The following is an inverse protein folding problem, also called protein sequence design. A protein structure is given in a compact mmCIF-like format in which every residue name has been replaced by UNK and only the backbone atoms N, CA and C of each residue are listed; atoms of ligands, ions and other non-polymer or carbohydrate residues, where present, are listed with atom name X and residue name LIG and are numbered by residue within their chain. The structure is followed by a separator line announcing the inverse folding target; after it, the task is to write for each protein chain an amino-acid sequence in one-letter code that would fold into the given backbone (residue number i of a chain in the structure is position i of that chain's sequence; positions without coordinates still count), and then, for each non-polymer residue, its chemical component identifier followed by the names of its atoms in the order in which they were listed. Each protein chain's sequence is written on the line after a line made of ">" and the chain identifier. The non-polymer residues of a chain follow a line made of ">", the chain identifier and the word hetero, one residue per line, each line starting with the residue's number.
data_IF_785054011248
#
_entry.id   IF_785054011248
#
_cell.length_a   1.000
_cell.length_b   1.000
_cell.length_c   1.000
_cell.angle_alpha   90.00
_cell.angle_beta   90.00
_cell.angle_gamma   90.00
#
_symmetry.space_group_name_H-M   'P 1'
#
loop_
_entity.id
_entity.type
_entity.pdbx_description
1 polymer ?
#
# COMPACT_ATOMS: atom_id res chain seq x y z
N UNK A 1 -24.74 -2.82 -8.79
CA UNK A 1 -23.20 -3.47 -9.81
C UNK A 1 -22.19 -4.47 -9.09
N UNK A 2 -21.43 -4.78 -10.25
CA UNK A 2 -21.01 -5.97 -9.58
C UNK A 2 -20.73 -6.62 -8.12
N UNK A 3 -20.28 -5.21 -7.59
CA UNK A 3 -19.77 -5.17 -6.00
C UNK A 3 -20.82 -4.98 -4.73
N UNK A 4 -21.98 -4.39 -5.51
CA UNK A 4 -23.66 -4.09 -4.49
C UNK A 4 -23.63 -5.81 -4.24
N UNK A 5 -23.60 -6.63 -5.77
CA UNK A 5 -24.55 -7.66 -5.55
C UNK A 5 -23.91 -8.14 -4.55
N UNK A 6 -22.16 -8.53 -4.66
CA UNK A 6 -21.60 -9.59 -4.18
C UNK A 6 -21.62 -9.24 -2.47
N UNK A 7 -21.75 -7.65 -2.07
CA UNK A 7 -21.84 -7.76 -0.46
C UNK A 7 -23.19 -8.33 -0.44
N UNK A 8 -24.10 -7.80 -0.41
CA UNK A 8 -25.68 -7.79 -0.27
C UNK A 8 -25.67 -9.55 0.06
N UNK A 9 -25.13 -10.49 -0.46
CA UNK A 9 -25.33 -11.51 0.08
C UNK A 9 -24.57 -11.85 1.49
N UNK A 10 -23.93 -11.18 1.90
CA UNK A 10 -23.32 -11.07 3.18
C UNK A 10 -23.59 -10.08 4.62
N UNK A 11 -23.78 -8.75 3.76
CA UNK A 11 -24.12 -7.61 4.30
C UNK A 11 -25.42 -7.10 4.23
N UNK A 12 -26.70 -6.74 5.68
CA UNK A 12 -27.48 -6.24 5.50
C UNK A 12 -27.92 -5.01 4.71
N UNK A 13 -26.92 -4.10 4.94
CA UNK A 13 -27.18 -2.97 4.18
C UNK A 13 -25.99 -2.74 3.24
N UNK A 14 -25.98 -2.50 1.99
CA UNK A 14 -24.85 -1.83 1.03
C UNK A 14 -25.60 -1.10 0.41
N UNK A 15 -24.36 0.70 -0.04
CA UNK A 15 -24.91 1.14 -0.80
C UNK A 15 -23.28 1.31 -1.22
N UNK A 16 -23.70 1.40 -2.93
CA UNK A 16 -22.02 1.98 -3.28
C UNK A 16 -22.73 2.71 -4.43
N UNK A 17 -21.53 3.82 -4.33
CA UNK A 17 -21.60 5.36 -5.54
C UNK A 17 -20.35 5.77 -6.15
N UNK A 18 -20.94 6.27 -6.90
CA UNK A 18 -19.67 6.69 -7.70
C UNK A 18 -19.07 7.82 -7.30
N UNK A 19 -17.98 8.09 -6.54
CA UNK A 19 -18.25 9.89 -6.27
C UNK A 19 -16.82 10.69 -6.33
N UNK A 20 -16.53 11.44 -6.44
CA UNK A 20 -15.01 12.33 -5.80
C UNK A 20 -14.72 11.74 -4.76
N UNK A 21 -13.11 11.32 -5.36
CA UNK A 21 -12.32 11.50 -3.55
C UNK A 21 -12.28 12.42 -3.01
N UNK A 22 -13.10 12.02 -1.78
CA UNK A 22 -12.58 13.23 -1.05
C UNK A 22 -10.90 13.46 -0.18
N UNK A 23 -10.93 14.76 0.52
CA UNK A 23 -9.48 14.67 0.81
C UNK A 23 -9.13 13.84 1.72
N UNK A 24 -7.93 13.00 1.37
CA UNK A 24 -7.88 11.67 2.59
C UNK A 24 -7.11 12.27 3.14
N UNK A 25 -6.35 13.27 3.60
CA UNK A 25 -5.71 14.14 4.34
C UNK A 25 -6.17 14.08 5.72
N UNK A 26 -7.63 14.75 5.34
CA UNK A 26 -8.32 14.91 6.64
C UNK A 26 -8.71 13.77 7.07
N UNK A 27 -8.46 12.14 6.92
CA UNK A 27 -8.49 11.05 7.64
C UNK A 27 -7.18 10.09 7.74
N UNK A 28 -6.23 11.71 7.77
CA UNK A 28 -4.42 10.86 8.70
C UNK A 28 -3.49 10.54 7.25
N UNK A 29 -4.22 10.61 6.09
CA UNK A 29 -3.28 10.02 5.02
C UNK A 29 -1.97 11.02 4.82
N UNK A 30 -0.98 10.48 3.98
CA UNK A 30 -0.36 11.76 3.83
C UNK A 30 -0.14 12.46 2.27
N UNK A 31 -1.52 12.04 1.56
CA UNK A 31 -1.96 12.65 -0.09
C UNK A 31 -3.43 12.85 0.18
N UNK A 32 -3.79 13.31 -0.57
CA UNK A 32 -4.93 14.15 -1.03
C UNK A 32 -6.01 12.93 -1.54
N UNK A 33 -5.72 12.25 -2.52
CA UNK A 33 -6.27 11.24 -2.68
C UNK A 33 -5.74 9.76 -3.31
N UNK A 34 -6.88 8.93 -3.98
CA UNK A 34 -5.81 7.99 -4.70
C UNK A 34 -6.11 7.73 -6.12
N UNK A 35 -6.29 8.57 -6.43
CA UNK A 35 -6.66 8.97 -8.24
C UNK A 35 -5.46 9.15 -8.73
N UNK A 36 -5.28 9.17 -10.05
CA UNK A 36 -4.13 9.13 -10.95
C UNK A 36 -4.16 8.09 -11.80
N UNK A 37 -2.66 7.30 -11.94
CA UNK A 37 -2.13 6.19 -12.75
C UNK A 37 -2.18 5.10 -11.67
N UNK A 38 -3.51 4.20 -11.48
CA UNK A 38 -2.84 3.15 -10.29
C UNK A 38 -2.13 2.03 -10.79
N UNK A 39 -1.60 1.33 -9.78
CA UNK A 39 -1.01 0.42 -9.87
C UNK A 39 -1.07 -0.44 -8.63
N UNK A 40 -0.55 -1.77 -9.33
CA UNK A 40 -1.14 -2.87 -7.70
C UNK A 40 0.57 -3.63 -8.15
N UNK A 41 1.15 -3.34 -6.84
CA UNK A 41 2.71 -4.30 -6.81
C UNK A 41 2.50 -5.09 -6.02
N UNK A 42 2.60 -6.34 -6.05
CA UNK A 42 3.42 -7.52 -5.36
C UNK A 42 4.48 -7.81 -5.14
N UNK A 43 5.05 -7.72 -3.98
CA UNK A 43 7.01 -8.09 -3.71
C UNK A 43 6.87 -9.11 -2.97
N UNK A 44 8.11 -10.15 -3.47
CA UNK A 44 8.03 -10.78 -2.62
C UNK A 44 7.41 -11.74 -2.18
N UNK A 45 7.45 -12.90 -1.29
CA UNK A 45 7.14 -14.12 -0.89
C UNK A 45 6.40 -14.44 0.40
N UNK A 46 5.40 -14.66 0.86
CA UNK A 46 5.18 -15.42 2.21
C UNK A 46 5.91 -16.29 2.62
N UNK A 47 6.99 -17.11 1.67
CA UNK A 47 7.54 -18.23 1.84
C UNK A 47 9.12 -17.15 1.84
N UNK A 48 9.42 -16.17 2.06
CA UNK A 48 10.25 -15.61 2.49
C UNK A 48 10.55 -15.17 3.91
N UNK A 49 8.94 -15.34 4.78
CA UNK A 49 9.15 -14.90 5.81
C UNK A 49 8.91 -16.55 6.94
N UNK A 50 7.72 -17.77 6.01
CA UNK A 50 7.49 -18.89 6.63
C UNK A 50 8.28 -20.46 6.17
N UNK A 51 8.97 -21.11 6.90
CA UNK A 51 8.90 -20.94 8.45
C UNK A 51 9.95 -20.30 9.40
N UNK A 52 10.64 -19.84 8.21
CA UNK A 52 11.92 -19.28 8.69
C UNK A 52 12.22 -18.13 8.32
N UNK A 53 12.42 -16.75 8.43
CA UNK A 53 13.04 -15.75 7.76
C UNK A 53 13.92 -15.43 7.30
N UNK A 54 14.09 -14.67 5.95
CA UNK A 54 15.49 -14.32 5.05
C UNK A 54 15.14 -13.15 5.40
N UNK A 55 16.21 -13.02 6.46
CA UNK A 55 16.66 -11.57 6.56
C UNK A 55 17.11 -10.70 5.89
N UNK A 56 18.04 -11.69 4.10
CA UNK A 56 18.34 -11.23 3.46
C UNK A 56 17.28 -10.09 2.32
N UNK A 57 15.83 -10.54 2.30
CA UNK A 57 14.95 -10.51 1.60
C UNK A 57 14.25 -8.84 2.10
N UNK A 58 15.32 -7.86 2.21
CA UNK A 58 14.90 -6.46 2.02
C UNK A 58 14.19 -5.44 0.89
N UNK A 59 13.37 -4.75 0.84
CA UNK A 59 13.15 -3.74 -0.44
C UNK A 59 13.11 -2.65 0.37
N UNK A 60 13.37 -1.53 -0.53
CA UNK A 60 13.27 0.12 -0.62
C UNK A 60 12.41 0.77 -1.74
N UNK A 61 11.67 1.37 -1.30
CA UNK A 61 10.53 1.71 -1.90
C UNK A 61 10.92 2.99 -3.13
N UNK A 62 12.46 3.59 -2.90
CA UNK A 62 13.23 4.15 -3.40
C UNK A 62 13.82 3.26 -5.04
N UNK A 63 14.03 2.34 -4.48
CA UNK A 63 15.06 1.99 -5.29
C UNK A 63 13.63 0.81 -6.69
N UNK A 64 12.63 -0.07 -5.58
CA UNK A 64 11.71 -0.09 -6.81
C UNK A 64 10.97 0.73 -7.60
N UNK A 65 10.53 2.30 -7.08
CA UNK A 65 10.49 3.12 -7.92
C UNK A 65 11.07 3.61 -9.19
N UNK A 66 12.61 3.40 -8.64
CA UNK A 66 13.77 3.26 -9.80
C UNK A 66 13.64 2.41 -10.79
N UNK A 67 13.42 1.26 -10.41
CA UNK A 67 13.18 0.09 -11.65
C UNK A 67 11.75 -0.19 -12.09
N UNK A 68 10.77 0.64 -11.82
CA UNK A 68 9.33 0.70 -11.94
C UNK A 68 9.36 2.18 -12.96
N UNK A 69 10.50 3.07 -13.36
CA UNK A 69 10.29 4.34 -13.89
C UNK A 69 9.62 5.20 -13.44
N UNK A 70 9.31 5.14 -11.95
CA UNK A 70 8.34 6.07 -11.50
C UNK A 70 8.86 7.39 -10.24
N UNK A 71 10.34 7.39 -10.85
CA UNK A 71 11.07 8.70 -10.17
C UNK A 71 10.77 10.04 -10.27
N UNK A 72 10.21 10.69 -11.49
CA UNK A 72 9.94 12.04 -12.08
C UNK A 72 8.72 12.64 -11.44
N UNK A 73 7.81 11.81 -10.15
CA UNK A 73 6.39 12.13 -10.19
C UNK A 73 6.49 12.04 -8.33
N UNK A 74 5.45 12.50 -8.29
CA UNK A 74 4.84 12.04 -6.43
C UNK A 74 4.07 11.10 -6.28
N UNK A 75 4.86 9.91 -5.85
CA UNK A 75 3.79 8.81 -5.72
C UNK A 75 2.95 8.38 -4.09
N UNK A 76 1.89 8.08 -4.58
CA UNK A 76 1.20 7.97 -3.32
C UNK A 76 1.44 6.45 -3.22
N UNK A 77 2.35 5.55 -2.42
CA UNK A 77 1.74 4.28 -1.96
C UNK A 77 1.16 3.81 -0.80
N UNK A 78 0.25 2.91 -0.52
CA UNK A 78 -0.87 2.39 0.21
C UNK A 78 -1.15 1.17 0.64
N UNK A 79 -0.66 0.54 1.31
CA UNK A 79 -1.09 -1.26 1.56
C UNK A 79 -0.22 -1.54 3.03
N UNK A 80 0.00 -2.94 2.35
CA UNK A 80 0.70 -3.88 4.21
C UNK A 80 1.57 -4.79 3.43
N UNK A 81 2.52 -4.27 4.42
CA UNK A 81 3.79 -5.42 4.59
C UNK A 81 4.35 -5.67 5.46
N UNK A 82 5.47 -6.19 5.86
CA UNK A 82 6.20 -6.85 7.01
C UNK A 82 7.55 -5.65 6.90
N UNK A 83 7.55 -4.91 8.10
CA UNK A 83 8.71 -3.44 8.33
C UNK A 83 9.65 -4.64 9.31
N UNK A 84 11.08 -4.25 9.23
CA UNK A 84 11.76 -4.72 10.16
C UNK A 84 12.65 -3.83 11.14
N UNK A 85 11.91 -2.42 11.18
CA UNK A 85 12.70 -1.42 12.27
C UNK A 85 11.32 -0.74 12.80
N UNK A 86 11.85 -0.33 14.23
CA UNK A 86 12.48 -0.79 15.40
C UNK A 86 12.60 -2.32 15.60
N UNK A 87 13.47 -2.87 15.85
CA UNK A 87 13.98 -4.59 15.28
C UNK A 87 13.56 -4.53 16.86
N UNK A 88 12.55 -4.45 17.41
CA UNK A 88 12.13 -4.38 18.61
C UNK A 88 10.48 -5.22 17.39
N UNK A 89 9.73 -5.12 17.06
CA UNK A 89 8.45 -4.92 16.04
C UNK A 89 9.06 -6.68 16.00
N UNK A 90 7.93 -7.64 16.41
CA UNK A 90 7.97 -9.04 15.83
C UNK A 90 7.35 -9.13 15.02
N UNK A 91 8.34 -10.11 13.66
CA UNK A 91 8.09 -10.28 12.62
C UNK A 91 6.87 -10.52 12.17
N UNK A 92 5.88 -11.17 12.92
CA UNK A 92 4.91 -11.26 12.54
C UNK A 92 3.63 -10.33 12.34
N UNK A 93 4.14 -8.72 12.71
CA UNK A 93 3.06 -7.85 12.49
C UNK A 93 3.05 -6.97 11.16
N UNK A 94 1.81 -6.98 10.31
CA UNK A 94 2.00 -6.27 8.81
C UNK A 94 1.69 -4.70 9.69
N UNK A 95 2.62 -3.79 8.54
CA UNK A 95 2.51 -2.67 9.12
C UNK A 95 1.72 -1.97 8.05
N UNK A 96 1.01 -1.23 8.03
CA UNK A 96 0.07 -0.03 7.11
C UNK A 96 1.16 0.78 6.50
N UNK A 97 1.22 1.05 5.15
CA UNK A 97 1.99 1.86 5.04
C UNK A 97 1.52 3.06 3.99
N UNK A 98 1.57 4.24 4.52
CA UNK A 98 1.25 5.37 3.78
C UNK A 98 2.65 6.22 3.31
N UNK A 99 2.99 6.03 2.32
CA UNK A 99 3.97 6.81 2.13
C UNK A 99 3.97 7.87 0.83
N UNK A 100 4.27 8.98 1.12
CA UNK A 100 4.37 10.29 -0.38
C UNK A 100 5.66 10.66 -0.35
N UNK A 101 6.66 10.10 -1.66
CA UNK A 101 7.33 10.68 -2.07
C UNK A 101 7.84 10.84 -3.49
N UNK A 102 8.73 11.61 -3.80
CA UNK A 102 9.53 11.42 -5.11
C UNK A 102 10.58 11.06 -4.87
N UNK A 103 11.18 9.95 -5.71
CA UNK A 103 13.03 10.01 -5.57
C UNK A 103 13.84 10.53 -6.16
N UNK A 104 13.64 11.63 -6.53
CA UNK A 104 14.21 12.66 -7.54
C UNK A 104 14.38 13.99 -6.92
N UNK A 105 13.30 14.32 -5.83
CA UNK A 105 13.62 16.01 -4.88
C UNK A 105 14.28 15.49 -3.80
N UNK A 106 14.83 14.33 -3.41
CA UNK A 106 15.80 14.23 -2.04
C UNK A 106 17.10 14.07 -1.91
#
# INVERSE_FOLDING_TARGET
>A
TVLERGLSMNLKKVKIEWMDCPDLRLYGFVAPGLCGTPALLEIGSLSYFCPTPRLDKKYYFRELLSLLNLTGQDNFIVGAGTHIDPPTYDLAEVCIIFLSFNPDKI
#
